data_IF_624711518755
#
_entry.id   IF_624711518755
#
_cell.length_a   1.000
_cell.length_b   1.000
_cell.length_c   1.000
_cell.angle_alpha   90.00
_cell.angle_beta   90.00
_cell.angle_gamma   90.00
#
_symmetry.space_group_name_H-M   'P 1'
#
loop_
_entity.id
_entity.type
_entity.pdbx_description
1 polymer ?
#
# COMPACT_ATOMS: atom_id res chain seq x y z
N UNK A 1 -9.16 10.04 8.92
CA UNK A 1 -8.52 8.69 9.02
C UNK A 1 -9.19 7.93 7.27
N UNK A 2 -7.87 7.55 6.96
CA UNK A 2 -8.14 7.07 5.20
C UNK A 2 -9.44 5.90 5.63
N UNK A 3 -9.79 5.38 4.18
CA UNK A 3 -11.02 4.06 3.74
C UNK A 3 -9.99 3.42 4.13
N UNK A 4 -8.62 3.06 3.10
CA UNK A 4 -7.63 2.33 3.70
C UNK A 4 -6.65 2.70 4.34
N UNK A 5 -5.89 1.64 4.96
CA UNK A 5 -4.68 1.51 5.86
C UNK A 5 -3.30 1.14 5.18
N UNK A 6 -2.15 1.38 4.88
CA UNK A 6 -1.00 0.81 4.82
C UNK A 6 -0.27 0.25 5.96
N UNK A 7 -0.35 -0.87 6.25
CA UNK A 7 0.22 -1.88 7.14
C UNK A 7 1.64 -1.86 6.97
N UNK A 8 2.92 -1.32 7.82
CA UNK A 8 3.94 -1.50 7.65
C UNK A 8 4.30 -3.22 7.50
N UNK A 9 5.22 -3.36 6.84
CA UNK A 9 6.33 -4.59 7.09
C UNK A 9 6.59 -4.68 8.24
N UNK A 10 6.21 -6.19 9.09
CA UNK A 10 7.11 -5.65 10.88
C UNK A 10 7.74 -6.16 11.25
N UNK A 11 9.05 -6.66 10.29
CA UNK A 11 10.46 -6.48 10.26
C UNK A 11 11.04 -5.08 9.89
N UNK A 12 10.17 -4.37 9.56
CA UNK A 12 10.59 -2.68 9.20
C UNK A 12 10.58 -2.37 10.46
N UNK A 13 10.12 -2.49 11.51
CA UNK A 13 9.59 -1.96 12.52
C UNK A 13 9.39 -2.84 14.04
N UNK A 14 10.04 -3.94 13.69
CA UNK A 14 10.72 -4.75 15.03
C UNK A 14 11.02 -4.24 15.96
N UNK A 15 12.39 -3.01 15.61
CA UNK A 15 12.84 -2.63 16.65
C UNK A 15 12.15 -1.23 17.15
N UNK A 16 10.99 -0.70 16.85
CA UNK A 16 9.90 -0.30 17.16
C UNK A 16 9.66 -0.29 19.02
N UNK A 17 10.17 0.58 20.16
CA UNK A 17 9.72 0.48 21.68
C UNK A 17 8.25 0.63 21.46
N UNK A 18 7.63 1.50 20.65
CA UNK A 18 6.16 2.08 20.49
C UNK A 18 5.36 1.56 19.18
N UNK A 19 5.80 0.51 19.03
CA UNK A 19 4.85 -0.50 18.14
C UNK A 19 3.01 -0.66 18.67
N UNK A 20 2.61 -0.28 17.74
CA UNK A 20 1.06 -1.02 17.98
C UNK A 20 0.95 -1.89 17.66
N UNK A 21 0.31 -2.84 18.29
CA UNK A 21 -0.55 -4.25 17.66
C UNK A 21 -1.29 -3.78 16.59
N UNK A 22 -2.45 -3.56 16.12
CA UNK A 22 -3.01 -3.12 15.57
C UNK A 22 -2.16 -2.36 13.78
N UNK A 23 -0.73 -2.53 14.02
CA UNK A 23 -0.12 -2.07 12.86
C UNK A 23 0.45 -3.45 12.74
N UNK A 24 0.36 -4.63 13.43
CA UNK A 24 0.76 -5.69 12.85
C UNK A 24 0.14 -6.80 12.24
N UNK A 25 0.20 -7.16 11.03
CA UNK A 25 -0.86 -8.27 10.40
C UNK A 25 -0.92 -9.24 10.78
N UNK A 26 0.51 -9.90 11.45
CA UNK A 26 0.17 -10.76 12.50
C UNK A 26 -0.57 -11.14 13.41
N UNK A 27 -0.96 -9.59 14.03
CA UNK A 27 -2.33 -10.06 14.80
C UNK A 27 -3.85 -10.06 14.30
N UNK A 28 -3.82 -9.75 13.12
CA UNK A 28 -5.69 -9.98 12.33
C UNK A 28 -5.30 -11.11 12.10
N UNK A 29 -4.07 -11.92 11.77
CA UNK A 29 -3.86 -13.16 11.17
C UNK A 29 -4.14 -14.01 12.60
N UNK A 30 -3.94 -13.54 13.76
CA UNK A 30 -4.10 -14.22 15.64
C UNK A 30 -5.31 -14.45 15.48
N UNK A 31 -6.11 -13.16 15.64
CA UNK A 31 -6.92 -13.03 15.93
C UNK A 31 -8.66 -13.71 15.82
N UNK A 32 -7.88 -13.59 14.36
CA UNK A 32 -8.89 -14.43 13.37
C UNK A 32 -9.19 -16.03 13.39
N UNK A 33 -10.11 -16.98 13.33
CA UNK A 33 -9.57 -18.39 13.04
C UNK A 33 -10.98 -18.43 11.97
N UNK A 34 -11.51 -18.33 10.44
CA UNK A 34 -11.88 -18.30 9.29
C UNK A 34 -10.91 -17.53 8.83
N UNK A 35 -10.59 -18.15 7.50
CA UNK A 35 -9.71 -17.37 6.36
C UNK A 35 -10.41 -17.65 4.85
N UNK A 36 -10.30 -17.51 4.10
CA UNK A 36 -10.56 -17.50 2.57
C UNK A 36 -9.59 -16.47 2.24
N UNK A 37 -9.21 -17.14 0.36
CA UNK A 37 -8.32 -15.99 -0.18
C UNK A 37 -8.69 -16.15 -1.44
N UNK A 38 -8.76 -15.01 -2.50
CA UNK A 38 -8.70 -14.75 -3.34
C UNK A 38 -7.73 -14.19 -4.24
N UNK A 39 -7.75 -14.17 -5.94
CA UNK A 39 -6.67 -13.55 -6.74
C UNK A 39 -7.14 -11.67 -6.17
N UNK A 40 -6.24 -10.86 -6.35
CA UNK A 40 -6.18 -9.39 -6.47
C UNK A 40 -7.42 -9.22 -7.05
N UNK A 41 -8.40 -8.28 -7.01
CA UNK A 41 -9.56 -7.81 -7.55
C UNK A 41 -9.39 -7.15 -8.52
N UNK A 42 -8.19 -6.00 -8.27
CA UNK A 42 -7.62 -4.75 -8.67
C UNK A 42 -6.69 -5.49 -10.01
N UNK A 43 -5.91 -6.07 -10.22
CA UNK A 43 -5.18 -6.91 -10.63
C UNK A 43 -5.95 -7.90 -11.94
N UNK A 44 -6.90 -8.64 -11.59
CA UNK A 44 -7.93 -9.04 -12.66
C UNK A 44 -8.60 -8.32 -13.47
N UNK A 45 -9.03 -7.29 -12.57
CA UNK A 45 -9.88 -6.26 -13.15
C UNK A 45 -9.26 -5.54 -14.54
N UNK A 46 -8.08 -4.84 -14.06
CA UNK A 46 -6.96 -4.14 -14.82
C UNK A 46 -6.79 -5.41 -16.07
N UNK A 47 -6.60 -6.43 -15.58
CA UNK A 47 -5.99 -7.89 -16.76
C UNK A 47 -7.01 -7.93 -17.85
N UNK A 48 -8.37 -7.89 -17.25
CA UNK A 48 -9.53 -8.12 -18.32
C UNK A 48 -9.71 -6.72 -19.56
N UNK A 49 -9.19 -5.68 -18.47
CA UNK A 49 -9.11 -4.22 -19.80
C UNK A 49 -8.02 -4.05 -20.47
N UNK A 50 -7.08 -4.85 -20.28
CA UNK A 50 -5.79 -4.98 -21.29
C UNK A 50 -4.58 -4.28 -20.38
N UNK A 51 -4.84 -3.89 -19.23
CA UNK A 51 -4.01 -3.45 -18.75
C UNK A 51 -3.32 -3.41 -17.94
N UNK A 52 -3.12 -5.13 -17.96
CA UNK A 52 -2.34 -5.97 -17.18
C UNK A 52 -1.23 -5.47 -16.77
N UNK A 53 -0.50 -5.73 -15.33
CA UNK A 53 0.75 -5.07 -14.77
C UNK A 53 1.89 -6.02 -14.27
N UNK A 54 1.57 -7.62 -14.89
CA UNK A 54 2.68 -8.58 -14.70
C UNK A 54 2.67 -9.08 -12.78
N UNK A 55 2.62 -7.87 -12.37
CA UNK A 55 2.68 -8.70 -10.67
C UNK A 55 1.80 -9.53 -10.26
N UNK A 56 2.28 -10.55 -9.44
CA UNK A 56 1.83 -11.65 -9.10
C UNK A 56 -0.13 -11.83 -8.60
N UNK A 57 -0.95 -12.08 -9.18
CA UNK A 57 -2.45 -11.69 -8.77
C UNK A 57 -3.14 -12.98 -8.18
N UNK A 58 -2.61 -14.27 -8.17
CA UNK A 58 -3.30 -15.47 -7.54
C UNK A 58 -2.85 -15.17 -5.97
N UNK A 59 -4.05 -15.51 -5.06
CA UNK A 59 -4.02 -15.30 -3.87
C UNK A 59 -3.61 -14.21 -3.12
N UNK A 60 -4.09 -13.30 -3.60
CA UNK A 60 -3.55 -12.28 -3.19
C UNK A 60 -4.46 -10.80 -1.81
N UNK A 61 -5.48 -11.73 -2.02
CA UNK A 61 -6.59 -10.76 -1.07
C UNK A 61 -7.09 -11.96 0.09
N UNK A 62 -6.72 -11.77 0.85
CA UNK A 62 -6.99 -12.40 2.26
C UNK A 62 -8.25 -11.87 2.68
N UNK A 63 -8.88 -12.80 2.75
CA UNK A 63 -10.34 -12.08 3.72
C UNK A 63 -10.39 -12.48 5.00
N UNK A 64 -10.86 -12.57 6.41
CA UNK A 64 -11.16 -13.20 7.45
C UNK A 64 -12.69 -13.01 8.19
N UNK A 65 -12.62 -13.63 8.91
CA UNK A 65 -13.72 -14.00 10.03
C UNK A 65 -15.60 -14.05 8.92
N UNK A 66 -15.93 -13.44 9.40
CA UNK A 66 -17.27 -13.16 8.29
C UNK A 66 -17.52 -12.89 7.14
N UNK A 67 -16.24 -12.18 5.96
CA UNK A 67 -15.79 -11.92 5.08
C UNK A 67 -15.17 -13.53 4.34
N UNK A 68 -14.49 -14.14 4.80
CA UNK A 68 -14.15 -15.17 4.74
C UNK A 68 -15.28 -16.13 4.38
N UNK A 69 -16.02 -15.89 5.41
CA UNK A 69 -17.66 -17.47 4.87
C UNK A 69 -18.40 -17.15 3.65
N UNK A 70 -18.24 -15.38 3.69
CA UNK A 70 -19.25 -15.14 2.55
C UNK A 70 -18.33 -15.33 1.49
N UNK A 71 -17.06 -15.29 1.22
CA UNK A 71 -16.52 -15.83 0.16
C UNK A 71 -16.34 -17.27 -0.06
N UNK A 72 -16.14 -18.12 0.30
CA UNK A 72 -16.45 -19.27 0.30
C UNK A 72 -18.17 -20.09 0.40
N UNK A 73 -18.80 -18.99 0.85
CA UNK A 73 -19.86 -19.67 0.61
C UNK A 73 -20.47 -18.91 -0.72
N UNK A 74 -20.19 -18.07 -1.47
CA UNK A 74 -20.40 -17.43 -2.44
C UNK A 74 -19.37 -18.26 -3.74
N UNK A 75 -18.50 -19.33 -3.34
CA UNK A 75 -17.45 -19.42 -4.60
C UNK A 75 -16.52 -18.63 -5.18
N UNK A 76 -16.56 -17.41 -4.40
CA UNK A 76 -15.51 -16.19 -4.81
C UNK A 76 -13.82 -16.56 -3.80
N UNK A 77 -13.92 -17.44 -3.42
CA UNK A 77 -12.36 -17.61 -2.57
C UNK A 77 -12.32 -18.94 -2.43
N UNK A 78 -11.20 -20.02 -1.88
CA UNK A 78 -10.94 -21.10 -1.13
C UNK A 78 -10.82 -20.50 0.20
N UNK A 79 -11.54 -21.93 0.97
CA UNK A 79 -10.86 -21.58 2.48
C UNK A 79 -9.56 -22.02 2.64
N UNK A 80 -8.72 -21.57 3.67
CA UNK A 80 -7.16 -21.32 3.70
C UNK A 80 -7.23 -21.81 5.14
N UNK A 81 -5.78 -21.83 5.83
CA UNK A 81 -5.49 -22.38 7.13
C UNK A 81 -4.32 -20.91 7.32
N UNK A 82 -4.38 -21.01 8.65
CA UNK A 82 -3.86 -19.42 9.64
C UNK A 82 -2.24 -19.38 8.74
N UNK A 83 -1.74 -20.69 8.81
CA UNK A 83 -0.13 -20.95 8.34
C UNK A 83 -0.24 -20.78 6.99
N UNK A 84 -1.18 -20.62 6.02
CA UNK A 84 -0.83 -20.44 4.47
C UNK A 84 -1.45 -19.43 4.44
N UNK A 85 -2.37 -18.49 5.51
CA UNK A 85 -2.15 -16.68 5.37
C UNK A 85 -0.87 -16.41 5.67
N UNK A 86 -0.41 -16.90 6.30
CA UNK A 86 1.34 -15.91 7.07
C UNK A 86 2.25 -16.51 5.50
N UNK A 87 2.07 -17.72 5.02
CA UNK A 87 2.92 -18.32 4.11
C UNK A 87 2.37 -17.30 2.66
N UNK A 88 1.36 -16.47 2.76
CA UNK A 88 0.35 -15.38 1.17
C UNK A 88 1.37 -13.87 2.01
N UNK A 89 1.40 -14.02 3.15
CA UNK A 89 1.81 -12.61 3.56
C UNK A 89 3.32 -12.65 2.61
N UNK A 90 3.84 -13.49 3.56
CA UNK A 90 5.63 -13.98 3.34
C UNK A 90 5.81 -13.99 1.86
N UNK A 91 5.19 -14.17 1.44
CA UNK A 91 5.28 -14.37 -0.44
C UNK A 91 5.46 -13.02 -1.28
N UNK A 92 3.98 -12.55 -0.28
CA UNK A 92 3.51 -11.21 -1.33
C UNK A 92 4.77 -10.11 -0.46
N UNK A 93 5.44 -9.95 0.46
CA UNK A 93 6.51 -9.24 0.87
C UNK A 93 7.41 -9.87 -0.24
N UNK A 94 8.20 -10.98 -0.54
CA UNK A 94 8.89 -11.17 -0.95
C UNK A 94 9.11 -10.86 -2.54
N UNK A 95 7.94 -10.36 -3.24
CA UNK A 95 7.00 -10.33 -4.53
C UNK A 95 7.16 -8.50 -4.38
N UNK A 96 7.51 -8.04 -3.06
CA UNK A 96 7.83 -6.22 -3.15
C UNK A 96 6.47 -5.68 -3.42
N UNK A 97 4.86 -6.69 -2.65
CA UNK A 97 3.96 -6.52 -2.25
C UNK A 97 3.81 -5.11 -0.97
N UNK A 98 2.60 -4.23 -0.94
CA UNK A 98 2.67 -3.62 -0.06
C UNK A 98 1.38 -4.33 1.07
N UNK A 99 1.35 -4.27 2.15
CA UNK A 99 -0.17 -4.73 2.93
C UNK A 99 -0.99 -3.64 3.33
N UNK A 100 -2.56 -3.74 2.64
CA UNK A 100 -3.40 -2.59 3.20
C UNK A 100 -4.64 -3.42 3.74
N UNK A 101 -5.30 -2.63 4.60
CA UNK A 101 -6.85 -3.26 5.07
C UNK A 101 -7.48 -2.25 5.28
N UNK A 102 -8.91 -2.65 4.94
CA UNK A 102 -9.60 -1.66 4.91
C UNK A 102 -9.69 -1.12 6.20
N UNK A 103 -9.90 0.25 6.52
CA UNK A 103 -9.97 1.12 7.71
C UNK A 103 -11.38 1.58 7.92
N UNK A 104 -12.76 0.88 7.33
CA UNK A 104 -13.96 1.45 7.67
C UNK A 104 -14.47 0.34 9.03
N UNK A 105 -14.00 -0.79 9.08
CA UNK A 105 -14.36 -1.64 10.27
C UNK A 105 -14.37 -1.79 12.03
N UNK A 106 -14.24 -0.75 11.99
CA UNK A 106 -14.31 -0.09 13.16
C UNK A 106 -12.47 0.03 13.91
N UNK A 107 -12.04 0.60 14.76
CA UNK A 107 -10.92 0.46 15.33
C UNK A 107 -10.22 -0.67 16.22
N UNK A 108 -9.41 -1.10 15.41
CA UNK A 108 -8.42 -2.47 15.23
C UNK A 108 -9.37 -3.68 15.14
N UNK A 109 -10.14 -3.41 14.17
CA UNK A 109 -10.49 -4.66 12.94
C UNK A 109 -10.89 -4.45 12.17
N UNK A 110 -10.60 -5.89 11.31
CA UNK A 110 -10.46 -5.27 9.93
C UNK A 110 -11.08 -6.52 9.10
N UNK A 111 -12.15 -6.80 7.80
CA UNK A 111 -12.55 -8.03 7.63
C UNK A 111 -11.30 -8.42 6.16
N UNK A 112 -10.49 -7.90 5.73
CA UNK A 112 -9.33 -8.13 4.83
C UNK A 112 -8.52 -7.75 4.13
N UNK A 113 -7.24 -8.41 4.41
CA UNK A 113 -5.69 -7.85 4.12
C UNK A 113 -5.55 -8.14 2.30
N UNK A 114 -5.13 -7.08 1.71
CA UNK A 114 -4.70 -7.40 0.55
C UNK A 114 -3.35 -6.75 0.35
N UNK A 115 -2.57 -7.43 -0.85
CA UNK A 115 -1.12 -7.61 -0.96
C UNK A 115 -1.31 -6.34 -2.49
N UNK A 116 -1.47 -5.69 -1.94
CA UNK A 116 -1.43 -4.17 -3.20
C UNK A 116 -0.02 -4.03 -3.90
N UNK A 117 -0.24 -3.85 -5.22
CA UNK A 117 0.72 -3.05 -6.31
C UNK A 117 0.74 -1.42 -6.34
N UNK A 118 1.25 -0.40 -6.99
CA UNK A 118 0.84 0.48 -6.89
C UNK A 118 0.67 1.00 -8.88
N UNK A 119 1.39 -0.37 -9.50
CA UNK A 119 0.62 -0.51 -10.70
C UNK A 119 -0.95 -0.72 -11.07
N UNK A 120 -1.41 -1.25 -9.75
CA UNK A 120 -3.20 -1.77 -10.39
C UNK A 120 -4.09 -1.07 -9.32
N UNK A 121 -3.81 -1.51 -8.18
CA UNK A 121 -4.79 -1.15 -7.19
C UNK A 121 -5.12 -0.19 -7.33
N UNK A 122 -7.05 0.33 -6.90
CA UNK A 122 -7.32 0.76 -7.18
C UNK A 122 -7.42 2.01 -5.71
N UNK A 123 -7.16 1.54 -4.87
CA UNK A 123 -7.11 2.29 -3.53
C UNK A 123 -5.95 3.47 -3.68
N UNK A 124 -4.34 2.58 -4.06
CA UNK A 124 -3.27 3.54 -4.32
C UNK A 124 -3.07 4.61 -5.43
N UNK A 125 -4.42 4.04 -6.48
CA UNK A 125 -4.77 4.86 -7.56
C UNK A 125 -5.52 6.05 -7.06
N UNK A 126 -5.49 6.73 -6.01
CA UNK A 126 -6.25 7.76 -5.35
C UNK A 126 -5.12 8.73 -4.68
N UNK A 127 -3.91 7.91 -3.99
CA UNK A 127 -2.86 8.48 -4.14
C UNK A 127 -2.13 9.38 -5.23
N UNK A 128 -2.22 8.15 -5.99
CA UNK A 128 -1.45 8.63 -7.39
C UNK A 128 -1.88 9.38 -8.59
N UNK A 129 -3.19 9.08 -9.05
CA UNK A 129 -3.81 9.63 -10.03
C UNK A 129 -4.39 11.51 -9.31
N UNK A 130 -5.60 10.54 -8.13
CA UNK A 130 -6.27 11.86 -7.44
C UNK A 130 -5.26 12.74 -6.85
N UNK A 131 -4.12 12.48 -6.18
CA UNK A 131 -3.16 12.84 -5.48
C UNK A 131 -3.71 12.72 -4.17
N UNK A 132 -4.62 12.37 -3.59
CA UNK A 132 -5.39 12.08 -2.55
C UNK A 132 -4.61 10.89 -1.96
N UNK A 133 -3.53 11.27 -0.90
CA UNK A 133 -2.54 10.27 -0.11
C UNK A 133 -3.81 10.24 1.56
N UNK A 134 -4.69 11.10 1.71
CA UNK A 134 -5.47 10.95 3.02
C UNK A 134 -6.30 9.38 2.98
N UNK A 135 -6.41 8.83 1.83
CA UNK A 135 -7.28 8.02 1.83
C UNK A 135 -6.19 6.50 1.89
N UNK A 136 -5.19 6.05 2.23
CA UNK A 136 -4.48 5.37 1.64
C UNK A 136 -3.00 5.73 2.84
N UNK A 137 -3.28 6.39 3.93
CA UNK A 137 -2.34 6.40 5.01
C UNK A 137 -2.05 5.36 5.82
N UNK A 138 -0.49 5.53 6.08
CA UNK A 138 0.00 4.53 7.39
C UNK A 138 0.13 5.34 8.41
N UNK A 139 0.52 5.09 9.29
CA UNK A 139 0.49 5.42 11.20
C UNK A 139 1.82 5.70 10.90
N UNK A 140 2.62 4.99 10.59
CA UNK A 140 4.23 4.98 9.90
C UNK A 140 4.56 6.03 9.14
N UNK A 141 5.36 7.16 9.02
CA UNK A 141 6.09 8.05 7.97
C UNK A 141 7.52 7.53 7.67
N UNK A 142 7.93 7.05 6.37
CA UNK A 142 9.43 6.47 6.30
C UNK A 142 10.19 8.58 6.19
N UNK A 143 11.06 7.90 7.36
CA UNK A 143 12.16 9.61 6.96
C UNK A 143 13.88 8.83 7.17
N UNK A 144 14.47 9.64 5.53
CA UNK A 144 15.54 9.49 5.04
C UNK A 144 16.25 10.01 6.14
N UNK A 145 17.06 9.87 6.62
CA UNK A 145 19.01 10.23 7.01
C UNK A 145 19.40 10.45 6.33
N UNK A 146 19.75 11.99 5.72
CA UNK A 146 20.75 12.30 4.84
C UNK A 146 22.16 11.95 5.02
N UNK A 147 23.04 12.07 6.34
CA UNK A 147 23.96 11.69 6.54
C UNK A 147 24.48 10.12 6.19
N UNK A 148 23.63 9.26 6.23
CA UNK A 148 23.74 8.20 5.84
C UNK A 148 22.96 7.99 4.25
N UNK A 149 22.55 8.39 3.94
CA UNK A 149 22.10 8.76 2.15
C UNK A 149 22.89 8.43 1.84
N UNK A 150 23.64 6.90 0.60
CA UNK A 150 24.47 7.05 -0.04
C UNK A 150 23.92 7.28 -1.62
N UNK A 151 22.72 7.70 -1.94
CA UNK A 151 22.45 7.73 -3.19
C UNK A 151 21.46 7.35 -4.01
N UNK A 152 21.81 6.01 -3.70
CA UNK A 152 21.69 4.99 -4.36
C UNK A 152 20.22 4.97 -5.43
N UNK A 153 19.31 5.14 -4.66
CA UNK A 153 18.04 5.58 -5.58
C UNK A 153 17.14 4.38 -5.26
N UNK A 154 17.46 3.14 -4.37
CA UNK A 154 16.51 2.60 -4.74
C UNK A 154 14.99 2.38 -4.33
N UNK A 155 14.89 3.40 -2.85
CA UNK A 155 13.56 3.46 -2.89
C UNK A 155 13.01 4.49 -3.39
N UNK A 156 13.42 5.12 -4.07
CA UNK A 156 12.46 6.15 -4.74
C UNK A 156 12.29 5.12 -6.69
N UNK A 157 12.65 4.15 -6.84
CA UNK A 157 12.38 3.21 -7.88
C UNK A 157 11.29 2.33 -7.23
N UNK A 158 11.30 1.71 -6.12
CA UNK A 158 10.33 0.90 -5.89
C UNK A 158 8.80 1.38 -5.03
N UNK A 159 9.08 2.60 -5.07
CA UNK A 159 7.91 3.66 -4.36
C UNK A 159 6.58 3.59 -5.61
N UNK A 160 5.40 2.81 -4.32
CA UNK A 160 4.55 2.11 -5.05
C UNK A 160 3.50 3.92 -5.66
N UNK A 161 4.20 5.03 -4.75
CA UNK A 161 2.97 6.21 -5.08
C UNK A 161 3.94 7.19 -5.64
N UNK A 162 5.34 6.71 -5.89
CA UNK A 162 6.02 7.80 -6.20
C UNK A 162 6.19 8.97 -5.54
N UNK A 163 6.31 8.92 -4.02
CA UNK A 163 6.45 9.76 -2.64
C UNK A 163 8.03 10.17 -2.75
N UNK A 164 8.73 9.83 -3.50
CA UNK A 164 10.43 10.09 -2.87
C UNK A 164 11.03 10.83 -4.25
N UNK A 165 11.94 11.69 -4.56
CA UNK A 165 12.81 12.20 -5.54
C UNK A 165 14.41 11.76 -4.88
N UNK A 166 15.36 11.52 -5.65
CA UNK A 166 16.77 11.33 -5.65
C UNK A 166 17.16 12.49 -4.68
N UNK A 167 17.55 13.16 -4.06
CA UNK A 167 17.80 14.75 -3.99
C UNK A 167 20.02 15.06 -5.08
N UNK A 168 20.37 15.58 -4.53
CA UNK A 168 21.69 16.27 -5.00
C UNK A 168 22.44 16.12 -3.54
N UNK A 169 23.45 14.79 -3.71
CA UNK A 169 24.38 14.40 -2.48
C UNK A 169 25.43 15.55 -2.80
N UNK A 170 25.79 15.82 -4.06
CA UNK A 170 27.47 16.91 -4.51
C UNK A 170 26.94 17.83 -3.53
N UNK A 171 27.94 18.95 -2.58
CA UNK A 171 28.39 19.79 -1.99
C UNK A 171 28.05 21.16 -3.46
N UNK A 172 26.43 21.73 -3.40
CA UNK A 172 25.96 23.01 -4.08
C UNK A 172 26.22 24.17 -3.46
N UNK A 173 27.06 25.44 -3.85
CA UNK A 173 27.17 26.77 -3.72
C UNK A 173 26.18 27.26 -3.47
N UNK A 174 24.72 26.71 -4.06
CA UNK A 174 23.99 27.65 -4.24
C UNK A 174 22.59 26.64 -3.31
N UNK A 175 21.81 27.29 -2.32
CA UNK A 175 20.73 26.40 -1.55
C UNK A 175 19.80 25.62 -2.83
N UNK A 176 19.61 24.35 -2.81
CA UNK A 176 18.45 23.90 -3.64
C UNK A 176 17.17 23.75 -3.16
N UNK A 177 16.07 24.90 -3.43
CA UNK A 177 14.96 25.29 -3.49
C UNK A 177 13.97 23.85 -3.16
N UNK A 178 13.74 23.56 -1.82
CA UNK A 178 12.48 22.58 -0.91
C UNK A 178 11.74 23.21 -2.07
N UNK A 179 10.98 21.89 -2.70
CA UNK A 179 9.38 21.93 -3.10
C UNK A 179 8.31 21.60 -2.05
N UNK A 180 8.00 22.23 -1.43
CA UNK A 180 7.40 21.81 -0.45
C UNK A 180 5.36 21.76 -1.10
N UNK A 181 4.73 20.50 -1.50
CA UNK A 181 3.36 20.95 -1.69
C UNK A 181 2.44 21.44 -1.06
N UNK A 182 2.02 21.86 -1.01
CA UNK A 182 0.59 22.92 -0.28
C UNK A 182 -0.70 22.51 -0.85
N UNK A 183 -0.65 22.29 -1.40
CA UNK A 183 -2.32 21.57 -2.62
C UNK A 183 -2.87 20.13 -2.59
N UNK A 184 -3.15 20.12 -1.16
CA UNK A 184 -3.87 18.46 -1.04
C UNK A 184 -5.86 18.50 -1.38
N UNK A 185 -6.17 17.27 -1.01
CA UNK A 185 -7.46 17.26 -1.26
C UNK A 185 -8.31 17.98 -0.36
N UNK A 186 -7.92 18.02 1.28
CA UNK A 186 -8.54 18.27 2.14
C UNK A 186 -8.64 20.04 2.07
N UNK A 187 -7.76 20.89 1.50
CA UNK A 187 -7.42 22.28 1.23
C UNK A 187 -7.35 23.23 -0.47
N UNK A 188 -7.63 21.53 -1.03
CA UNK A 188 -7.38 22.61 -2.60
C UNK A 188 -9.01 22.09 -3.59
N UNK A 189 -9.72 22.83 -4.00
CA UNK A 189 -10.93 22.14 -5.04
C UNK A 189 -10.46 21.45 -5.96
N UNK A 190 -10.88 19.99 -6.09
CA UNK A 190 -10.69 19.03 -7.02
C UNK A 190 -11.26 19.37 -8.40
N UNK A 191 -10.44 18.30 -9.31
CA UNK A 191 -10.65 18.70 -11.01
C UNK A 191 -9.71 18.04 -11.68
N UNK A 192 -10.19 17.77 -12.95
CA UNK A 192 -9.49 16.75 -14.04
C UNK A 192 -7.99 17.48 -14.29
N UNK A 193 -7.75 18.82 -14.35
CA UNK A 193 -6.64 19.48 -14.50
C UNK A 193 -5.69 19.21 -12.97
N UNK A 194 -5.76 18.50 -12.10
CA UNK A 194 -5.36 18.13 -11.16
C UNK A 194 -4.62 17.02 -11.13
N UNK A 195 -5.29 16.02 -12.13
CA UNK A 195 -5.28 14.72 -12.11
C UNK A 195 -3.94 14.42 -13.11
N UNK A 196 -3.38 13.30 -12.57
CA UNK A 196 -2.01 12.15 -12.60
C UNK A 196 -2.79 11.35 -13.50
N UNK A 197 -3.28 11.65 -14.74
CA UNK A 197 -4.11 10.17 -15.16
C UNK A 197 -2.86 9.32 -15.60
N UNK A 198 -1.64 9.43 -15.52
CA UNK A 198 -0.42 9.13 -16.50
C UNK A 198 0.37 8.34 -14.98
N UNK A 199 -0.19 8.46 -13.80
CA UNK A 199 0.50 8.00 -12.42
C UNK A 199 0.74 7.02 -12.41
N UNK A 200 0.86 5.48 -13.20
CA UNK A 200 1.17 4.54 -13.57
C UNK A 200 2.25 4.40 -14.36
N UNK A 201 2.55 5.41 -15.26
CA UNK A 201 3.74 5.42 -15.89
C UNK A 201 4.85 6.59 -15.92
N UNK A 202 3.82 7.68 -15.27
CA UNK A 202 4.92 8.89 -14.95
C UNK A 202 5.41 9.02 -13.48
N UNK A 203 6.89 9.15 -13.49
CA UNK A 203 7.39 9.88 -12.10
C UNK A 203 6.94 11.11 -11.64
N UNK A 204 5.78 11.89 -12.20
CA UNK A 204 6.03 13.00 -11.86
C UNK A 204 5.44 13.56 -10.56
N UNK A 205 4.66 12.02 -9.38
CA UNK A 205 4.16 13.06 -8.33
C UNK A 205 4.90 13.37 -7.20
N UNK A 206 5.95 13.37 -7.26
CA UNK A 206 7.45 13.56 -6.41
C UNK A 206 7.03 14.94 -5.38
N UNK A 207 6.72 14.51 -4.07
CA UNK A 207 7.30 15.48 -3.24
C UNK A 207 8.41 16.16 -2.62
#
# INVERSE_FOLDING_TARGET
TGTMRVIPIETAIEGETRRASYEEISKYLNENTVFSVSDCSCRTSREAMGEGCGHLKEDMGIQLGHAAEYYIRTGRGRAITREEAFDIIKRAEENGLMHQIPNADGPGHTHAICNCCGCSCYATRLAGMFRNNDFVRSNYVSKVDKDKCVACGECVQVCPVNALKLGQKLCTKTPIPEKKRVDFAHNTEGGEDKWNVDHRINRENVV
#
